data_IF_306117211067
#
_entry.id   IF_306117211067
#
_cell.length_a   1.000
_cell.length_b   1.000
_cell.length_c   1.000
_cell.angle_alpha   90.00
_cell.angle_beta   90.00
_cell.angle_gamma   90.00
#
_symmetry.space_group_name_H-M   'P 1'
#
loop_
_entity.id
_entity.type
_entity.pdbx_description
1 polymer ?
#
# COMPACT_ATOMS: atom_id res chain seq x y z
N UNK A 1 -1.83 -8.86 -9.93
CA UNK A 1 -0.75 -9.38 -11.07
C UNK A 1 0.46 -10.94 -9.91
N UNK A 2 0.51 -11.72 -10.42
CA UNK A 2 1.50 -12.57 -9.94
C UNK A 2 2.71 -13.20 -10.23
N UNK A 3 3.58 -12.82 -9.40
CA UNK A 3 4.89 -13.15 -10.06
C UNK A 3 4.95 -14.95 -10.23
N UNK A 4 5.29 -15.08 -11.56
CA UNK A 4 5.01 -16.46 -11.72
C UNK A 4 6.64 -17.10 -12.14
N UNK A 5 7.43 -16.35 -11.98
CA UNK A 5 9.45 -16.81 -12.28
C UNK A 5 10.31 -15.88 -12.03
N UNK A 6 11.02 -15.98 -10.89
CA UNK A 6 12.58 -15.46 -10.30
C UNK A 6 13.86 -16.35 -11.49
N UNK A 7 14.36 -15.65 -12.04
CA UNK A 7 15.59 -16.36 -12.42
C UNK A 7 17.06 -14.78 -12.71
N UNK A 8 18.04 -15.62 -12.22
CA UNK A 8 19.23 -14.65 -13.05
C UNK A 8 19.36 -15.16 -14.26
N UNK A 9 20.24 -13.99 -14.94
CA UNK A 9 20.42 -14.21 -16.12
C UNK A 9 21.70 -13.34 -16.43
N UNK A 10 22.36 -13.49 -17.41
CA UNK A 10 23.60 -12.47 -17.94
C UNK A 10 23.18 -11.58 -18.95
N UNK A 11 23.76 -10.78 -18.91
CA UNK A 11 23.45 -9.58 -19.82
C UNK A 11 23.37 -10.75 -21.46
N UNK A 12 24.14 -11.07 -22.02
CA UNK A 12 24.03 -12.00 -23.06
C UNK A 12 22.85 -12.84 -23.41
N UNK A 13 22.28 -13.02 -22.16
CA UNK A 13 20.57 -14.06 -22.51
C UNK A 13 19.85 -13.16 -22.57
N UNK A 14 19.89 -12.12 -22.20
CA UNK A 14 19.00 -11.13 -22.54
C UNK A 14 17.85 -11.16 -23.93
N UNK A 15 17.04 -11.31 -24.50
CA UNK A 15 16.26 -11.43 -25.68
C UNK A 15 15.41 -10.20 -26.25
N UNK A 16 15.56 -10.03 -27.40
CA UNK A 16 14.72 -8.77 -27.82
C UNK A 16 13.30 -9.10 -27.13
N UNK A 17 12.79 -10.51 -27.24
CA UNK A 17 11.32 -10.13 -26.53
C UNK A 17 11.07 -9.92 -25.02
N UNK A 18 12.19 -10.33 -24.28
CA UNK A 18 12.38 -9.57 -22.99
C UNK A 18 12.35 -8.30 -22.66
N UNK A 19 13.07 -7.37 -23.73
CA UNK A 19 13.61 -5.72 -23.64
C UNK A 19 11.99 -5.19 -24.27
N UNK A 20 10.88 -5.75 -24.65
CA UNK A 20 9.80 -5.27 -25.48
C UNK A 20 8.75 -6.29 -24.28
N UNK A 21 8.67 -7.35 -23.39
CA UNK A 21 8.18 -7.15 -22.49
C UNK A 21 8.27 -6.89 -21.40
N UNK A 22 9.10 -6.43 -20.86
CA UNK A 22 10.03 -5.23 -20.19
C UNK A 22 9.85 -3.90 -19.92
N UNK A 23 9.20 -3.11 -21.35
CA UNK A 23 8.56 -2.15 -21.56
C UNK A 23 9.94 -1.64 -22.34
N UNK A 24 11.15 -1.88 -22.68
CA UNK A 24 11.93 -1.21 -23.46
C UNK A 24 12.13 -0.98 -24.51
N UNK A 25 12.82 -0.06 -25.41
CA UNK A 25 12.69 -0.07 -26.88
C UNK A 25 14.07 -0.82 -27.26
N UNK A 26 15.03 -0.87 -26.74
CA UNK A 26 16.46 -1.64 -26.97
C UNK A 26 16.96 -2.09 -25.88
N UNK A 27 18.42 -2.64 -26.02
CA UNK A 27 19.06 -3.21 -24.99
C UNK A 27 19.84 -2.30 -24.52
N UNK A 28 20.06 -0.82 -25.07
CA UNK A 28 20.90 -0.06 -24.40
C UNK A 28 19.68 0.31 -23.34
N UNK A 29 19.08 1.37 -23.71
CA UNK A 29 17.96 1.66 -22.84
C UNK A 29 17.43 0.69 -21.46
N UNK A 30 17.41 -0.80 -21.64
CA UNK A 30 17.14 -1.69 -20.42
C UNK A 30 18.08 -1.42 -20.14
N UNK A 31 19.18 -1.56 -20.19
CA UNK A 31 20.84 -1.56 -19.39
C UNK A 31 20.87 -0.22 -19.28
N UNK A 32 21.21 0.91 -19.65
CA UNK A 32 21.06 2.20 -18.68
C UNK A 32 19.84 2.34 -17.57
N UNK A 33 19.00 1.68 -17.42
CA UNK A 33 17.78 1.35 -16.72
C UNK A 33 18.57 0.56 -15.15
N UNK A 34 19.18 -0.14 -15.52
CA UNK A 34 20.01 -0.94 -14.61
C UNK A 34 21.05 -0.45 -13.62
N UNK A 35 21.37 -0.41 -12.39
CA UNK A 35 22.28 0.42 -11.71
C UNK A 35 23.14 -0.71 -11.86
N UNK A 36 24.42 -0.38 -12.77
CA UNK A 36 25.33 -1.47 -13.47
C UNK A 36 26.94 -0.86 -11.89
N UNK A 37 27.13 -2.43 -11.09
CA UNK A 37 28.21 -2.30 -10.35
C UNK A 37 28.67 -3.38 -10.80
N UNK A 38 30.34 -3.50 -10.77
CA UNK A 38 30.94 -4.99 -11.78
C UNK A 38 30.33 -6.07 -10.84
N UNK A 39 29.84 -6.38 -9.95
CA UNK A 39 29.04 -7.60 -9.13
C UNK A 39 27.92 -7.58 -9.16
N UNK A 40 26.99 -6.74 -9.93
CA UNK A 40 25.54 -6.96 -9.91
C UNK A 40 24.39 -7.90 -10.42
N UNK A 41 24.11 -9.01 -9.82
CA UNK A 41 22.96 -9.90 -10.67
C UNK A 41 22.08 -9.33 -11.22
N UNK A 42 21.26 -9.58 -12.70
CA UNK A 42 20.65 -9.18 -13.22
C UNK A 42 19.40 -10.51 -13.32
N UNK A 43 17.61 -9.64 -12.61
CA UNK A 43 17.17 -10.79 -12.05
C UNK A 43 15.88 -10.43 -13.47
N UNK A 44 15.51 -11.43 -13.96
CA UNK A 44 14.31 -11.89 -14.81
C UNK A 44 13.48 -12.05 -14.09
N UNK A 45 12.17 -11.00 -13.70
CA UNK A 45 10.93 -11.41 -13.16
C UNK A 45 9.82 -11.51 -14.16
N UNK A 46 9.16 -12.94 -14.05
CA UNK A 46 7.69 -12.96 -15.33
C UNK A 46 6.61 -12.82 -14.36
N UNK A 47 5.99 -12.19 -14.67
CA UNK A 47 4.86 -11.25 -14.02
C UNK A 47 3.43 -12.12 -15.26
N UNK A 48 1.85 -12.44 -14.02
CA UNK A 48 1.04 -12.59 -15.17
C UNK A 48 -0.38 -11.80 -14.14
N UNK A 49 -0.98 -11.36 -15.24
CA UNK A 49 -2.29 -11.06 -14.65
C UNK A 49 -3.13 -12.22 -13.32
N UNK A 50 -3.79 -12.47 -12.85
CA UNK A 50 -4.00 -13.03 -11.43
C UNK A 50 -5.97 -12.82 -11.37
N UNK A 51 -5.47 -11.72 -11.14
CA UNK A 51 -7.00 -11.19 -10.83
C UNK A 51 -7.20 -9.41 -10.40
N UNK A 52 -7.83 -8.75 -10.17
CA UNK A 52 -8.40 -7.76 -9.19
C UNK A 52 -7.96 -7.12 -8.50
N UNK A 53 -7.42 -6.48 -7.66
CA UNK A 53 -6.73 -6.39 -6.72
C UNK A 53 -7.83 -6.29 -5.50
N UNK A 54 -8.21 -7.93 -4.72
CA UNK A 54 -8.94 -7.78 -3.91
C UNK A 54 -9.25 -7.06 -2.19
N UNK A 55 -8.44 -5.58 -2.91
CA UNK A 55 -8.26 -4.60 -1.90
C UNK A 55 -9.38 -3.64 -2.42
N UNK A 56 -9.76 -3.96 -3.67
CA UNK A 56 -10.78 -2.63 -4.39
C UNK A 56 -12.16 -2.98 -3.89
N UNK A 57 -12.93 -4.44 -3.86
CA UNK A 57 -13.88 -4.49 -2.93
C UNK A 57 -14.07 -4.47 -1.93
N UNK A 58 -13.04 -4.82 -1.26
CA UNK A 58 -12.72 -4.50 0.34
C UNK A 58 -13.56 -2.79 0.62
N UNK A 59 -12.31 -2.13 -0.07
CA UNK A 59 -12.74 -0.32 0.12
C UNK A 59 -14.25 0.29 -0.23
N UNK A 60 -14.61 -0.54 -1.41
CA UNK A 60 -15.86 0.15 -2.18
C UNK A 60 -17.19 -0.47 -1.25
N UNK A 61 -17.22 -1.63 -0.27
CA UNK A 61 -18.16 -2.45 0.18
C UNK A 61 -18.61 -1.49 1.48
N UNK A 62 -19.74 -0.43 1.32
CA UNK A 62 -20.29 0.30 2.30
C UNK A 62 -21.11 -0.50 3.47
N UNK A 63 -21.16 -1.99 3.15
CA UNK A 63 -22.31 -2.54 3.84
C UNK A 63 -21.35 -3.49 4.71
N UNK A 64 -21.44 -2.68 5.76
CA UNK A 64 -20.34 -3.07 7.26
C UNK A 64 -21.11 -4.00 8.34
N UNK A 65 -21.39 -4.89 8.16
CA UNK A 65 -22.29 -5.98 8.86
C UNK A 65 -21.50 -5.65 10.50
N UNK A 66 -22.56 -6.42 11.60
CA UNK A 66 -21.81 -5.81 12.91
C UNK A 66 -20.90 -6.63 13.03
N UNK A 67 -20.73 -8.04 13.01
CA UNK A 67 -19.63 -8.82 12.44
C UNK A 67 -18.01 -8.44 11.89
N UNK A 68 -18.39 -8.03 10.43
CA UNK A 68 -17.43 -7.31 9.85
C UNK A 68 -16.79 -5.86 10.84
N UNK A 69 -18.07 -4.98 10.98
CA UNK A 69 -17.28 -4.01 12.57
C UNK A 69 -16.41 -4.34 13.27
N UNK A 70 -16.87 -5.33 14.28
CA UNK A 70 -16.58 -6.23 15.41
C UNK A 70 -14.86 -6.60 14.77
N UNK A 71 -14.79 -7.48 13.73
CA UNK A 71 -13.79 -7.97 13.28
C UNK A 71 -12.80 -6.75 12.78
N UNK A 72 -13.02 -5.87 12.19
CA UNK A 72 -12.39 -4.71 11.45
C UNK A 72 -11.53 -3.84 13.15
N UNK A 73 -12.65 -4.22 14.13
CA UNK A 73 -12.13 -3.35 14.96
C UNK A 73 -11.22 -4.18 16.41
N UNK A 74 -11.21 -5.22 16.06
CA UNK A 74 -10.80 -5.94 17.06
C UNK A 74 -9.15 -5.97 16.24
N UNK A 75 -8.99 -6.30 14.73
CA UNK A 75 -7.72 -5.88 13.82
C UNK A 75 -7.01 -4.49 14.25
N UNK A 76 -8.00 -3.46 14.92
CA UNK A 76 -7.51 -2.28 14.71
C UNK A 76 -6.76 -2.24 16.33
N UNK A 77 -7.40 -2.58 17.53
CA UNK A 77 -6.97 -2.84 18.66
C UNK A 77 -5.78 -3.97 18.59
N UNK A 78 -5.81 -4.83 18.29
CA UNK A 78 -4.59 -5.47 17.55
C UNK A 78 -3.44 -4.50 17.30
N UNK A 79 -3.86 -4.11 16.21
CA UNK A 79 -2.49 -2.63 15.26
C UNK A 79 -2.03 -2.08 16.56
N UNK A 80 -2.98 -1.42 17.46
CA UNK A 80 -2.69 -0.51 18.55
C UNK A 80 -2.17 -0.91 19.40
N UNK A 81 -2.06 -2.22 19.77
CA UNK A 81 -1.56 -2.66 21.04
C UNK A 81 -0.20 -3.39 20.88
N UNK A 82 0.16 -3.82 19.90
CA UNK A 82 2.16 -3.86 19.27
C UNK A 82 2.65 -2.48 18.92
N UNK A 83 1.96 -1.61 18.85
CA UNK A 83 2.33 -0.29 18.88
C UNK A 83 3.40 -0.02 20.00
N UNK A 84 4.57 0.39 19.66
CA UNK A 84 5.55 1.78 20.50
C UNK A 84 5.37 3.01 20.46
N UNK A 85 4.14 3.24 19.96
CA UNK A 85 4.01 4.89 20.00
C UNK A 85 2.51 4.83 20.66
N UNK A 86 1.70 4.03 21.28
CA UNK A 86 0.39 3.84 21.82
C UNK A 86 -0.33 3.75 20.64
N UNK A 87 -1.93 4.13 21.03
CA UNK A 87 -2.70 3.73 20.18
C UNK A 87 -2.59 4.89 19.48
N UNK A 88 -2.92 4.53 17.90
CA UNK A 88 -2.17 5.25 16.74
C UNK A 88 -3.48 5.07 16.05
N UNK A 89 -4.23 3.89 15.71
CA UNK A 89 -5.05 3.93 14.62
C UNK A 89 -6.36 4.93 13.92
N UNK A 90 -7.20 4.93 15.61
CA UNK A 90 -8.25 6.15 15.54
C UNK A 90 -7.78 7.03 15.36
N UNK A 91 -6.32 7.63 15.54
CA UNK A 91 -5.77 9.22 15.69
C UNK A 91 -5.39 9.60 13.75
N UNK A 92 -4.60 8.51 13.47
CA UNK A 92 -4.50 8.64 12.01
C UNK A 92 -5.73 8.51 11.01
N UNK A 93 -6.90 8.06 11.34
CA UNK A 93 -7.90 7.79 10.91
C UNK A 93 -8.54 8.77 10.94
N UNK A 94 -8.83 9.48 11.99
CA UNK A 94 -9.63 10.95 12.14
C UNK A 94 -8.55 12.07 11.31
N UNK A 95 -7.31 11.95 11.58
CA UNK A 95 -6.46 12.92 10.72
C UNK A 95 -6.75 12.76 9.35
N UNK A 96 -6.60 11.82 8.70
CA UNK A 96 -7.25 11.44 7.18
C UNK A 96 -8.52 11.89 6.96
N UNK A 97 -9.19 11.41 7.48
CA UNK A 97 -10.64 12.04 7.13
C UNK A 97 -10.76 13.34 7.32
N UNK A 98 -10.18 14.39 8.30
CA UNK A 98 -10.19 15.70 8.26
C UNK A 98 -9.52 16.46 7.13
N UNK A 99 -8.67 15.68 6.70
CA UNK A 99 -7.76 16.26 5.80
C UNK A 99 -7.20 15.12 4.81
N UNK A 100 -7.95 15.13 3.74
CA UNK A 100 -8.44 14.45 2.66
C UNK A 100 -6.65 14.77 1.73
N UNK A 101 -6.23 13.65 1.44
CA UNK A 101 -4.87 14.02 0.18
C UNK A 101 -3.79 15.16 0.47
N UNK A 102 -4.05 15.35 2.15
CA UNK A 102 -2.90 16.25 2.91
C UNK A 102 -1.64 15.43 2.41
N UNK A 103 -0.55 15.72 2.40
CA UNK A 103 0.97 15.43 2.08
C UNK A 103 1.18 14.66 3.50
N UNK A 104 2.14 13.83 3.12
CA UNK A 104 2.74 12.89 4.21
C UNK A 104 3.39 14.04 5.49
N UNK A 105 4.03 14.61 5.18
CA UNK A 105 4.58 15.13 6.15
C UNK A 105 3.99 16.31 7.16
N UNK A 106 2.79 16.49 6.26
CA UNK A 106 2.13 17.35 6.81
C UNK A 106 1.42 16.49 7.82
N UNK A 107 0.84 14.99 7.53
CA UNK A 107 -0.07 14.50 8.03
C UNK A 107 0.98 13.67 9.18
N UNK A 108 2.24 13.83 9.28
CA UNK A 108 3.24 13.55 10.51
C UNK A 108 2.94 14.93 11.10
N UNK A 109 3.37 16.33 10.83
CA UNK A 109 3.22 17.21 11.82
C UNK A 109 1.63 17.11 12.59
N UNK A 110 0.77 16.62 12.00
CA UNK A 110 -0.25 17.22 12.40
C UNK A 110 -1.12 15.73 13.67
N UNK A 111 -0.13 14.80 13.05
CA UNK A 111 -0.53 13.73 14.58
C UNK A 111 0.95 13.30 15.44
N UNK A 112 1.72 13.97 15.28
CA UNK A 112 3.18 14.11 15.73
C UNK A 112 4.07 12.75 15.49
N UNK A 113 3.09 11.87 14.62
CA UNK A 113 4.29 10.48 14.24
C UNK A 113 5.12 10.80 13.52
N UNK A 114 6.47 10.11 13.33
CA UNK A 114 7.15 10.23 12.35
C UNK A 114 6.70 9.84 11.05
N UNK A 115 7.30 10.06 9.67
CA UNK A 115 6.50 10.34 8.51
C UNK A 115 6.99 9.00 7.64
N UNK A 116 7.96 7.99 8.05
CA UNK A 116 8.23 6.83 7.51
C UNK A 116 7.58 6.00 8.19
N UNK A 117 7.36 6.11 9.31
CA UNK A 117 6.24 5.13 10.77
C UNK A 117 4.93 5.57 10.38
N UNK A 118 4.62 6.74 9.43
CA UNK A 118 3.29 6.73 9.01
C UNK A 118 3.27 6.08 7.96
N UNK A 119 3.89 5.85 6.50
CA UNK A 119 3.97 5.11 5.71
C UNK A 119 3.66 3.88 6.19
N UNK A 120 4.39 3.31 6.80
CA UNK A 120 4.28 1.85 7.50
C UNK A 120 3.21 1.66 7.98
N UNK A 121 2.57 2.30 8.42
CA UNK A 121 1.47 1.76 9.28
C UNK A 121 0.22 1.85 8.56
N UNK A 122 -0.05 3.40 8.07
CA UNK A 122 -1.28 3.41 6.98
C UNK A 122 -1.18 2.51 5.56
N UNK A 123 -0.10 1.86 5.40
CA UNK A 123 -0.15 0.46 4.59
C UNK A 123 -0.94 -0.50 5.30
N UNK A 124 -0.69 -0.53 6.82
CA UNK A 124 -1.60 -1.59 7.50
C UNK A 124 -3.15 -1.45 7.44
N UNK A 125 -3.54 -0.13 7.44
CA UNK A 125 -4.48 0.38 7.31
C UNK A 125 -5.28 0.08 5.85
N UNK A 126 -4.47 0.85 4.33
CA UNK A 126 -4.99 0.22 3.55
C UNK A 126 -5.01 -1.35 2.98
N UNK A 127 -4.18 -2.16 4.13
CA UNK A 127 -4.43 -3.87 3.82
C UNK A 127 -5.84 -4.25 4.76
N UNK A 128 -6.32 -3.27 5.59
CA UNK A 128 -7.82 -3.59 5.85
C UNK A 128 -8.82 -2.96 4.67
N UNK A 129 -8.43 -2.23 3.74
CA UNK A 129 -9.53 -1.57 3.19
C UNK A 129 -9.93 -0.30 3.54
N UNK A 130 -9.18 0.47 4.99
CA UNK A 130 -9.99 1.66 5.02
C UNK A 130 -9.47 2.58 4.61
N UNK A 131 -8.40 2.89 3.98
CA UNK A 131 -7.53 3.79 3.19
C UNK A 131 -7.18 3.94 2.16
N UNK A 132 -7.39 4.64 1.27
CA UNK A 132 -6.85 4.71 -0.93
C UNK A 132 -5.15 5.87 -0.32
N UNK A 133 -4.49 5.38 -0.80
CA UNK A 133 -3.01 6.23 -1.51
C UNK A 133 -3.71 6.98 -2.67
N UNK A 134 -3.37 7.95 -2.32
CA UNK A 134 -3.57 9.17 -3.83
C UNK A 134 -2.22 9.42 -4.05
N UNK A 135 -1.99 9.77 -5.33
CA UNK A 135 -0.66 11.03 -5.98
C UNK A 135 -0.09 12.24 -4.86
N UNK A 136 -1.35 12.37 -4.17
CA UNK A 136 -0.61 13.72 -2.88
C UNK A 136 -1.46 12.92 -1.58
N UNK A 137 -0.50 12.16 -0.96
CA UNK A 137 -1.58 11.77 0.54
C UNK A 137 -2.13 10.81 0.63
N UNK A 138 -3.47 10.82 1.41
CA UNK A 138 -4.17 9.70 1.94
C UNK A 138 -5.56 10.36 1.88
N UNK A 139 -6.54 9.05 1.85
CA UNK A 139 -8.09 9.50 2.09
C UNK A 139 -8.42 8.55 2.64
N UNK A 140 -10.23 8.35 3.22
CA UNK A 140 -10.53 7.10 3.76
C UNK A 140 -11.03 6.42 2.39
N UNK A 141 -11.02 5.50 2.63
CA UNK A 141 -11.80 4.24 1.59
C UNK A 141 -13.73 4.83 2.07
N UNK A 142 -14.54 4.36 0.88
CA UNK A 142 -15.35 4.39 1.04
C UNK A 142 -15.90 3.51 2.72
N UNK A 143 -15.71 1.93 2.82
CA UNK A 143 -15.32 1.46 3.62
C UNK A 143 -14.73 2.20 4.61
N UNK A 144 -13.88 2.23 4.97
CA UNK A 144 -13.55 3.37 6.31
C UNK A 144 -13.84 4.47 6.67
N UNK A 145 -14.52 5.34 5.65
CA UNK A 145 -15.77 6.31 5.96
C UNK A 145 -16.83 6.18 6.46
N UNK A 146 -17.37 4.91 6.17
CA UNK A 146 -18.38 4.21 7.04
C UNK A 146 -18.01 3.49 8.39
N UNK A 147 -16.72 2.93 8.53
CA UNK A 147 -16.11 2.24 9.84
C UNK A 147 -15.93 3.31 10.61
N UNK A 148 -14.99 4.83 10.20
CA UNK A 148 -14.77 5.54 11.13
C UNK A 148 -16.09 6.48 11.87
N UNK A 149 -17.25 6.81 10.72
CA UNK A 149 -18.72 6.91 11.52
C UNK A 149 -19.43 6.59 12.73
N UNK A 150 -18.94 4.98 12.60
CA UNK A 150 -19.63 4.19 13.05
C UNK A 150 -18.91 4.51 14.45
N UNK A 151 -17.51 4.22 14.13
CA UNK A 151 -16.18 4.15 15.32
C UNK A 151 -16.66 5.18 16.45
N UNK A 152 -16.97 6.63 15.57
CA UNK A 152 -17.13 8.02 16.15
C UNK A 152 -18.50 8.08 16.94
N UNK A 153 -19.67 7.11 16.71
CA UNK A 153 -21.30 7.21 16.89
C UNK A 153 -21.50 6.24 18.52
N UNK A 154 -20.44 5.23 18.21
CA UNK A 154 -20.23 4.39 19.71
C UNK A 154 -19.17 4.93 20.86
N UNK A 155 -19.55 6.42 21.41
CA UNK A 155 -18.89 7.16 22.19
C UNK A 155 -20.15 7.40 23.23
#
# INVERSE_FOLDING_TARGET
MKVVRISTVKESQISKKDIQDAGFENKEQLLKSLRQNDNSNIYKIELRYHAEDPRIELRENTALTESAFADLKEKLVRLDKYSKQGLWTKKVLLAIKGNPKLRAVDLAKLTGFEKQWLKLNIRKLKNLGLTISRDVGYELSPLGGTFVKRLTREK
#
